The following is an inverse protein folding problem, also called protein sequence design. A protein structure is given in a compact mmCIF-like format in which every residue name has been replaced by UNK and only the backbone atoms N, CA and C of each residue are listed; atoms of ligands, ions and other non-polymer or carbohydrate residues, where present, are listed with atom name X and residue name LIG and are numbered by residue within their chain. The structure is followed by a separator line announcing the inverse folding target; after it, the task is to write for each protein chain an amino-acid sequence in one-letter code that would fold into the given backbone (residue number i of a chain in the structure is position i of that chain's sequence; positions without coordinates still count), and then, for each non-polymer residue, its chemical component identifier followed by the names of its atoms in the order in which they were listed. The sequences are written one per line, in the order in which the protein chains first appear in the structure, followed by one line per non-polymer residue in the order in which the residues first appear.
data_IF_803987424313
#
_entry.id   IF_803987424313
#
_cell.length_a   1.000
_cell.length_b   1.000
_cell.length_c   1.000
_cell.angle_alpha   90.00
_cell.angle_beta   90.00
_cell.angle_gamma   90.00
#
_symmetry.space_group_name_H-M   'P 1'
#
loop_
_entity.id
_entity.type
_entity.pdbx_description
1 polymer ?
#
# COMPACT_ATOMS: atom_id res chain seq x y z
N UNK A 1 -43.21 -2.74 33.88
CA UNK A 1 -41.74 -3.28 33.18
C UNK A 1 -40.51 -2.26 33.21
N UNK A 2 -39.41 -2.30 33.64
CA UNK A 2 -38.34 -0.94 33.75
C UNK A 2 -38.00 -1.03 32.40
N UNK A 3 -38.12 -0.09 31.11
CA UNK A 3 -37.22 -0.19 29.98
C UNK A 3 -35.65 -0.38 30.45
N UNK A 4 -34.89 -0.91 30.76
CA UNK A 4 -33.40 -0.62 30.90
C UNK A 4 -32.84 -0.35 29.68
N UNK A 5 -32.85 1.40 30.11
CA UNK A 5 -31.81 2.07 28.72
C UNK A 5 -31.02 1.15 28.20
N UNK A 6 -30.44 1.31 26.93
CA UNK A 6 -29.81 0.44 26.10
C UNK A 6 -28.41 0.93 26.64
N UNK A 7 -26.77 0.79 27.06
CA UNK A 7 -26.01 1.41 27.55
C UNK A 7 -25.11 2.05 26.60
N UNK A 8 -24.80 3.45 26.79
CA UNK A 8 -24.66 4.53 25.42
C UNK A 8 -23.15 3.84 24.97
N UNK A 9 -22.28 3.25 25.83
CA UNK A 9 -21.14 2.51 25.51
C UNK A 9 -21.12 0.95 25.75
N UNK A 10 -20.66 0.21 24.66
CA UNK A 10 -20.12 -1.01 24.77
C UNK A 10 -18.83 -1.55 25.96
N UNK A 11 -19.23 -2.59 26.75
CA UNK A 11 -18.01 -2.60 27.87
C UNK A 11 -16.44 -2.93 27.13
N UNK A 12 -16.90 -3.87 25.80
CA UNK A 12 -15.33 -3.49 25.10
C UNK A 12 -14.89 -1.98 24.46
N UNK A 13 -15.54 -1.16 24.44
CA UNK A 13 -15.32 0.75 24.12
C UNK A 13 -15.04 0.85 25.43
N UNK A 14 -15.73 0.92 26.15
CA UNK A 14 -14.95 1.33 27.85
C UNK A 14 -13.76 0.72 27.69
N UNK A 15 -13.76 -0.54 28.29
CA UNK A 15 -12.43 -1.37 28.81
C UNK A 15 -11.64 -0.92 27.58
N UNK A 16 -11.53 -0.67 26.15
CA UNK A 16 -10.55 -0.36 25.50
C UNK A 16 -10.55 1.47 25.76
N UNK A 17 -11.02 1.97 26.10
CA UNK A 17 -10.60 3.75 26.39
C UNK A 17 -9.79 3.69 27.69
N UNK A 18 -10.33 2.82 28.90
CA UNK A 18 -9.53 2.86 30.03
C UNK A 18 -8.50 2.20 30.46
N UNK A 19 -8.41 1.40 29.46
CA UNK A 19 -7.24 -0.36 30.13
C UNK A 19 -6.13 0.00 28.69
N UNK A 20 -4.93 0.05 29.00
CA UNK A 20 -3.64 -0.75 28.27
C UNK A 20 -2.66 -1.83 28.54
N UNK A 21 -2.52 -2.47 27.82
CA UNK A 21 -1.66 -3.85 28.22
C UNK A 21 -0.68 -3.24 28.88
N UNK A 22 -0.25 -3.80 29.65
CA UNK A 22 1.48 -3.49 30.78
C UNK A 22 2.36 -4.34 30.07
N UNK A 23 3.24 -3.85 29.82
CA UNK A 23 4.83 -4.20 29.07
C UNK A 23 5.48 -4.77 29.98
N UNK A 24 6.50 -5.49 30.16
CA UNK A 24 8.09 -5.84 31.00
C UNK A 24 8.84 -4.86 30.41
N UNK A 25 10.10 -5.08 31.21
CA UNK A 25 11.31 -4.51 30.79
C UNK A 25 12.00 -4.09 29.35
N UNK A 26 11.26 -5.37 28.87
CA UNK A 26 12.02 -5.64 27.12
C UNK A 26 11.20 -4.69 26.53
N UNK A 27 9.55 -4.14 26.61
CA UNK A 27 8.92 -3.68 26.23
C UNK A 27 7.34 -4.70 25.34
N UNK A 28 7.47 -6.30 25.87
CA UNK A 28 6.72 -6.89 25.57
C UNK A 28 5.66 -7.03 26.06
N UNK A 29 4.95 -7.43 25.17
CA UNK A 29 3.39 -7.14 26.19
C UNK A 29 2.97 -8.29 27.21
N UNK A 30 2.66 -8.18 28.25
CA UNK A 30 1.67 -8.96 29.42
C UNK A 30 0.84 -9.39 29.27
N UNK A 31 0.51 -10.35 28.39
CA UNK A 31 -1.16 -10.59 27.61
C UNK A 31 -2.25 -10.48 28.98
N UNK A 32 -2.02 -10.99 30.04
CA UNK A 32 -3.20 -11.02 31.42
C UNK A 32 -3.12 -9.68 32.28
N UNK A 33 -2.08 -8.79 31.93
CA UNK A 33 -2.17 -7.58 32.95
C UNK A 33 -2.31 -6.52 32.27
N UNK A 34 -3.36 -5.61 32.83
CA UNK A 34 -3.37 -4.03 31.57
C UNK A 34 -3.73 -3.06 33.11
N UNK A 35 -2.78 -1.95 32.18
CA UNK A 35 -3.01 -0.49 33.46
C UNK A 35 -4.22 0.10 33.00
N UNK A 36 -4.94 0.32 34.02
CA UNK A 36 -5.75 1.71 34.06
C UNK A 36 -5.19 3.05 33.92
N UNK A 37 -6.26 3.56 33.20
CA UNK A 37 -5.64 5.08 33.45
C UNK A 37 -5.50 5.86 34.83
N UNK A 38 -5.80 5.45 35.86
CA UNK A 38 -5.93 5.77 36.95
C UNK A 38 -4.36 5.53 37.57
N UNK A 39 -3.91 4.37 36.64
CA UNK A 39 -2.89 3.95 37.36
C UNK A 39 -2.83 2.30 37.94
N UNK A 40 -3.84 1.95 38.31
CA UNK A 40 -3.97 0.56 38.60
C UNK A 40 -4.19 -0.34 37.58
N UNK A 41 -3.13 -1.12 37.91
CA UNK A 41 -2.83 -2.67 37.44
C UNK A 41 -3.89 -3.88 37.48
N UNK A 42 -4.90 -4.49 36.39
CA UNK A 42 -5.84 -5.64 36.98
C UNK A 42 -4.84 -6.63 35.72
N UNK A 43 -5.52 -7.78 36.65
CA UNK A 43 -5.80 -9.37 35.89
C UNK A 43 -6.69 -9.73 35.27
N UNK A 44 -6.41 -9.91 33.65
CA UNK A 44 -7.69 -10.32 32.81
C UNK A 44 -7.49 -12.52 33.23
N UNK A 45 -8.54 -12.61 34.14
CA UNK A 45 -9.03 -14.12 34.37
C UNK A 45 -9.83 -14.58 32.95
N UNK A 46 -9.21 -16.24 32.78
CA UNK A 46 -9.48 -16.57 31.48
C UNK A 46 -11.41 -16.70 31.65
N UNK A 47 -11.92 -16.97 33.14
CA UNK A 47 -13.05 -17.07 33.97
C UNK A 47 -13.81 -16.04 33.53
N UNK A 48 -13.40 -14.55 33.51
CA UNK A 48 -14.30 -13.62 33.70
C UNK A 48 -14.70 -12.24 33.07
N UNK A 49 -14.58 -13.26 31.95
CA UNK A 49 -14.33 -11.85 30.47
C UNK A 49 -14.22 -10.41 30.88
N UNK A 50 -14.64 -9.28 30.53
CA UNK A 50 -13.93 -8.14 30.45
C UNK A 50 -14.69 -7.27 31.57
N UNK A 51 -15.42 -8.25 32.41
CA UNK A 51 -16.22 -8.12 33.44
C UNK A 51 -15.72 -7.08 34.92
N UNK A 52 -14.39 -7.85 35.05
CA UNK A 52 -13.39 -7.13 35.98
C UNK A 52 -12.99 -5.94 35.75
N UNK A 53 -12.68 -5.35 34.75
CA UNK A 53 -12.63 -4.15 34.27
C UNK A 53 -13.63 -3.25 34.08
N UNK A 54 -14.71 -3.42 33.92
CA UNK A 54 -15.90 -2.77 34.06
C UNK A 54 -16.12 -2.57 35.27
N UNK A 55 -16.26 -3.58 36.13
CA UNK A 55 -16.27 -3.20 37.89
C UNK A 55 -15.11 -2.06 38.01
N UNK A 56 -14.04 -2.27 37.85
CA UNK A 56 -13.30 -1.01 38.39
C UNK A 56 -13.52 -0.19 37.50
N UNK A 57 -13.95 0.33 36.45
CA UNK A 57 -14.11 1.57 36.01
C UNK A 57 -15.26 2.20 36.71
N UNK A 58 -16.86 1.28 36.48
CA UNK A 58 -17.96 1.93 37.24
C UNK A 58 -17.55 2.26 39.05
N UNK A 59 -16.26 1.97 39.23
CA UNK A 59 -15.92 2.34 40.70
C UNK A 59 -14.96 3.99 40.91
N UNK A 60 -13.80 3.69 40.14
CA UNK A 60 -13.20 4.50 40.08
C UNK A 60 -13.15 5.50 39.31
N UNK A 61 -14.30 5.42 38.24
CA UNK A 61 -14.51 6.03 37.36
C UNK A 61 -15.56 6.78 36.72
N UNK A 62 -16.65 6.74 38.26
CA UNK A 62 -18.27 6.93 38.07
C UNK A 62 -18.64 7.79 37.25
N UNK A 63 -17.78 8.62 36.60
CA UNK A 63 -18.40 9.69 35.83
C UNK A 63 -17.98 8.58 33.72
N UNK A 64 -17.51 8.17 34.34
CA UNK A 64 -16.95 7.28 32.73
C UNK A 64 -17.51 7.58 31.37
N UNK A 65 -18.99 7.80 31.68
CA UNK A 65 -19.65 8.04 30.19
C UNK A 65 -19.20 9.50 29.38
N UNK A 66 -19.59 10.46 30.56
CA UNK A 66 -19.41 12.06 30.77
C UNK A 66 -17.91 12.03 29.80
N UNK A 67 -16.91 11.46 30.68
CA UNK A 67 -15.28 11.65 30.36
C UNK A 67 -14.75 11.02 28.58
N UNK A 68 -15.69 10.15 28.09
CA UNK A 68 -15.79 9.49 27.68
C UNK A 68 -16.64 10.39 26.04
N UNK A 69 -17.79 11.25 26.54
CA UNK A 69 -17.93 12.23 25.48
C UNK A 69 -17.29 13.22 25.33
N UNK A 70 -16.71 13.63 26.47
CA UNK A 70 -15.72 14.95 26.02
C UNK A 70 -14.73 14.61 25.73
N UNK A 71 -13.94 13.25 25.77
CA UNK A 71 -12.62 12.91 25.04
C UNK A 71 -13.33 12.64 23.27
N UNK A 72 -14.68 12.93 22.98
CA UNK A 72 -15.20 12.40 21.95
C UNK A 72 -15.54 13.89 21.51
N UNK A 73 -15.44 14.81 22.14
CA UNK A 73 -16.69 16.20 21.90
C UNK A 73 -15.22 17.49 21.89
N UNK A 74 -13.90 17.12 22.68
CA UNK A 74 -13.08 18.24 22.57
C UNK A 74 -12.49 17.67 21.51
N UNK A 75 -12.23 16.61 21.20
CA UNK A 75 -10.98 15.97 20.43
C UNK A 75 -11.36 15.75 18.99
N UNK A 76 -12.15 16.47 18.29
CA UNK A 76 -12.27 17.06 16.83
C UNK A 76 -10.75 16.97 16.55
N UNK A 77 -9.43 17.56 17.61
CA UNK A 77 -8.28 17.41 16.85
C UNK A 77 -7.58 16.56 17.42
N UNK A 78 -8.00 15.46 17.96
CA UNK A 78 -7.18 14.59 18.44
C UNK A 78 -7.41 12.94 18.71
N UNK A 79 -7.82 12.45 17.46
CA UNK A 79 -7.86 10.85 17.52
C UNK A 79 -7.14 9.64 18.10
N UNK A 80 -5.39 10.37 18.76
CA UNK A 80 -4.92 9.63 19.35
C UNK A 80 -4.91 8.79 20.24
N UNK A 81 -5.97 9.45 20.91
CA UNK A 81 -6.17 8.13 22.21
C UNK A 81 -7.02 6.79 21.93
N UNK A 82 -7.58 6.88 20.86
CA UNK A 82 -8.07 5.33 20.22
C UNK A 82 -7.32 4.85 19.32
N UNK A 83 -6.26 5.74 18.12
CA UNK A 83 -5.28 4.72 17.37
C UNK A 83 -4.42 4.28 18.03
N UNK A 84 -4.04 2.92 18.12
CA UNK A 84 -2.93 2.03 18.57
C UNK A 84 -1.41 2.66 18.43
N UNK A 85 -0.66 2.45 19.26
CA UNK A 85 0.89 3.20 19.54
C UNK A 85 1.56 2.87 17.68
N UNK A 86 1.12 1.47 17.95
CA UNK A 86 1.88 0.91 16.50
C UNK A 86 1.40 1.17 15.30
N UNK A 87 -0.40 1.97 15.33
CA UNK A 87 -0.63 2.39 13.82
C UNK A 87 -0.07 3.83 13.80
N UNK A 88 0.25 4.30 15.11
CA UNK A 88 0.62 5.47 14.84
C UNK A 88 2.15 5.78 14.24
N UNK A 89 2.59 4.69 14.81
CA UNK A 89 4.24 4.47 14.33
C UNK A 89 4.46 4.39 12.80
N UNK A 90 3.53 3.03 12.53
CA UNK A 90 3.36 2.72 11.13
C UNK A 90 3.34 3.85 10.54
N UNK A 91 2.20 4.41 10.35
CA UNK A 91 1.53 5.82 9.69
C UNK A 91 2.94 6.46 10.08
N UNK A 92 3.40 7.06 10.62
CA UNK A 92 4.53 8.16 10.78
C UNK A 92 6.04 7.83 9.87
N UNK A 93 6.36 6.49 9.94
CA UNK A 93 7.09 6.03 8.92
C UNK A 93 6.77 6.10 7.51
N UNK A 94 5.39 5.61 7.26
CA UNK A 94 5.17 5.88 6.27
C UNK A 94 5.20 6.65 5.62
N UNK A 95 4.27 7.63 5.95
CA UNK A 95 4.71 9.24 5.77
C UNK A 95 6.06 9.86 5.43
N UNK A 96 6.19 9.66 6.53
CA UNK A 96 7.86 10.23 6.40
C UNK A 96 8.43 10.07 4.88
N UNK A 97 8.87 7.96 5.07
CA UNK A 97 9.39 7.58 3.84
C UNK A 97 8.40 8.03 2.37
N UNK A 98 7.11 8.13 2.14
CA UNK A 98 6.61 8.60 1.18
C UNK A 98 6.64 10.30 0.46
N UNK A 99 6.69 10.70 1.70
CA UNK A 99 6.74 12.49 1.43
C UNK A 99 8.11 12.91 1.37
N UNK A 100 9.05 11.94 1.81
CA UNK A 100 10.15 12.31 1.75
C UNK A 100 10.94 12.09 0.58
N UNK A 101 10.18 10.78 -0.39
CA UNK A 101 10.46 10.09 -1.35
C UNK A 101 12.08 9.17 -1.11
N UNK A 102 11.71 8.99 -0.09
CA UNK A 102 13.32 7.65 0.46
C UNK A 102 13.26 6.39 0.37
N UNK A 103 14.02 5.62 0.56
CA UNK A 103 14.18 4.01 0.06
C UNK A 103 13.28 3.52 1.59
N UNK A 104 12.79 2.33 1.57
CA UNK A 104 12.08 1.64 3.07
C UNK A 104 13.21 1.63 3.21
N UNK A 105 14.35 1.07 3.33
CA UNK A 105 15.54 0.66 4.29
C UNK A 105 15.51 1.94 4.79
N UNK A 106 15.07 3.18 4.73
CA UNK A 106 15.90 4.36 5.61
C UNK A 106 14.96 4.10 7.24
N UNK A 107 13.81 3.38 7.20
CA UNK A 107 13.44 2.97 8.42
C UNK A 107 14.45 2.16 9.62
N UNK A 108 14.79 1.14 8.49
CA UNK A 108 16.09 0.82 9.37
C UNK A 108 17.61 1.23 10.24
N UNK A 109 17.47 2.64 9.08
CA UNK A 109 19.31 2.95 9.09
C UNK A 109 19.23 3.10 10.97
N UNK A 110 20.62 2.98 11.36
CA UNK A 110 21.28 3.17 12.43
C UNK A 110 21.13 4.32 12.65
N UNK A 111 21.36 5.67 11.92
CA UNK A 111 21.28 6.96 12.65
C UNK A 111 20.13 7.82 12.66
N UNK A 112 18.83 7.09 11.37
CA UNK A 112 17.73 7.89 11.70
C UNK A 112 16.98 6.91 12.78
N UNK A 113 17.07 5.85 13.08
CA UNK A 113 16.43 5.15 14.72
C UNK A 113 17.12 6.22 15.72
N UNK A 114 18.62 6.40 15.54
CA UNK A 114 18.90 6.87 17.01
C UNK A 114 18.61 8.66 17.12
N UNK A 115 18.01 9.47 15.85
CA UNK A 115 17.49 10.83 15.70
C UNK A 115 15.89 11.15 16.20
N UNK A 116 15.08 9.85 15.49
CA UNK A 116 13.60 9.80 15.23
C UNK A 116 13.02 9.73 16.70
N UNK A 117 11.68 10.23 16.77
CA UNK A 117 11.16 9.88 17.98
C UNK A 117 10.34 8.12 17.71
N UNK A 118 9.83 8.23 16.54
CA UNK A 118 8.92 7.01 16.29
C UNK A 118 9.82 5.72 16.73
N UNK A 119 8.62 4.67 17.31
CA UNK A 119 9.65 3.51 17.52
C UNK A 119 10.40 2.94 16.64
N UNK A 120 11.03 1.90 16.52
CA UNK A 120 11.76 0.98 15.27
C UNK A 120 10.83 0.44 14.87
N UNK A 121 10.82 0.12 13.30
CA UNK A 121 10.11 -0.81 12.14
C UNK A 121 11.06 -1.18 11.49
N UNK A 122 11.07 -2.30 11.27
CA UNK A 122 11.59 -3.42 9.53
C UNK A 122 11.05 -2.83 8.47
N UNK A 123 11.58 -2.99 7.62
CA UNK A 123 10.99 -2.88 6.09
C UNK A 123 9.81 -4.13 6.01
N UNK A 124 10.49 -5.38 6.59
CA UNK A 124 8.85 -6.15 6.75
C UNK A 124 7.37 -5.86 7.18
N UNK A 125 7.71 -5.06 8.44
CA UNK A 125 6.53 -4.82 9.17
C UNK A 125 6.12 -3.66 8.37
N UNK A 126 6.41 -2.66 8.10
CA UNK A 126 5.89 -1.57 6.88
C UNK A 126 5.61 -2.18 5.75
N UNK A 127 6.10 -3.02 5.28
CA UNK A 127 5.44 -3.86 4.18
C UNK A 127 4.37 -4.37 4.31
N UNK A 128 4.77 -5.67 5.43
CA UNK A 128 2.88 -6.02 5.29
C UNK A 128 1.97 -5.21 6.18
N UNK A 129 2.14 -4.09 6.47
CA UNK A 129 1.18 -3.34 7.19
C UNK A 129 0.22 -2.53 5.66
N UNK A 130 1.54 -2.06 4.79
CA UNK A 130 0.75 -2.00 3.75
C UNK A 130 0.25 -2.63 2.57
N UNK A 131 0.60 -4.18 3.14
CA UNK A 131 -0.26 -5.38 2.63
C UNK A 131 -1.58 -5.27 2.71
N UNK A 132 -1.43 -5.17 4.28
CA UNK A 132 -2.78 -5.53 5.10
C UNK A 132 -3.98 -4.66 4.70
N UNK A 133 -2.97 -3.55 5.05
CA UNK A 133 -4.15 -2.44 4.31
C UNK A 133 -4.85 -2.38 2.99
N UNK A 134 -4.28 -3.05 1.99
CA UNK A 134 -4.71 -3.29 0.75
C UNK A 134 -5.90 -4.05 0.63
N UNK A 135 -5.29 -5.44 1.27
CA UNK A 135 -6.25 -6.53 1.50
C UNK A 135 -7.20 -6.31 2.40
N UNK A 136 -7.02 -5.81 3.45
CA UNK A 136 -8.44 -5.17 4.03
C UNK A 136 -9.35 -4.88 3.09
N UNK A 137 -9.40 -3.72 2.17
CA UNK A 137 -10.00 -2.64 1.24
C UNK A 137 -10.60 -3.46 0.16
N UNK A 138 -9.48 -4.19 -0.43
CA UNK A 138 -9.52 -4.91 -1.74
C UNK A 138 -10.92 -5.89 -1.43
N UNK A 139 -12.35 -5.67 -2.22
CA UNK A 139 -12.98 -6.49 -2.87
C UNK A 139 -12.78 -7.82 -3.22
N UNK A 140 -13.46 -8.63 -3.60
CA UNK A 140 -13.55 -9.82 -4.19
C UNK A 140 -13.40 -9.56 -5.55
N UNK A 141 -14.45 -9.02 -5.97
CA UNK A 141 -14.48 -8.54 -7.59
C UNK A 141 -13.03 -7.15 -7.74
N UNK A 142 -12.57 -7.34 -8.79
CA UNK A 142 -11.37 -6.54 -8.81
C UNK A 142 -10.86 -6.91 -10.58
N UNK A 143 -10.45 -5.27 -11.03
CA UNK A 143 -9.42 -5.73 -12.13
C UNK A 143 -8.13 -5.82 -11.92
N UNK A 144 -6.86 -5.72 -12.93
CA UNK A 144 -5.99 -5.76 -12.73
C UNK A 144 -5.48 -4.91 -14.25
N UNK A 145 -4.07 -3.92 -13.92
CA UNK A 145 -3.86 -3.33 -14.62
C UNK A 145 -2.12 -3.79 -14.82
N UNK A 146 -1.70 -4.18 -15.65
CA UNK A 146 -0.36 -4.82 -16.32
C UNK A 146 0.70 -3.48 -16.92
N UNK A 147 2.16 -3.41 -16.03
CA UNK A 147 2.63 -2.99 -17.01
C UNK A 147 3.89 -3.65 -17.03
N UNK A 148 4.23 -3.84 -18.40
CA UNK A 148 5.70 -4.31 -18.79
C UNK A 148 6.55 -3.55 -19.14
N UNK A 149 7.97 -3.43 -18.62
CA UNK A 149 8.94 -2.99 -19.42
C UNK A 149 10.01 -4.00 -19.21
N UNK A 150 11.49 -3.64 -19.79
CA UNK A 150 12.17 -4.03 -20.07
C UNK A 150 13.80 -2.65 -19.70
N UNK A 151 14.37 -3.17 -18.61
CA UNK A 151 15.38 -2.37 -17.97
C UNK A 151 16.79 -3.33 -18.12
N UNK A 152 18.02 -3.18 -18.64
CA UNK A 152 19.14 -3.39 -18.80
C UNK A 152 18.86 -5.22 -18.59
N UNK A 153 18.53 -5.85 -19.47
CA UNK A 153 18.07 -6.85 -20.31
C UNK A 153 17.09 -8.17 -19.50
N UNK A 154 16.63 -7.24 -18.05
CA UNK A 154 15.78 -7.61 -17.09
C UNK A 154 14.07 -7.52 -17.65
N UNK A 155 13.31 -7.78 -18.18
CA UNK A 155 11.51 -7.82 -17.71
C UNK A 155 11.02 -7.77 -16.66
N UNK A 156 10.70 -6.56 -16.35
CA UNK A 156 9.88 -6.21 -15.09
C UNK A 156 7.98 -6.17 -15.49
N UNK A 157 7.59 -6.83 -14.66
CA UNK A 157 5.98 -6.62 -14.69
C UNK A 157 5.63 -6.14 -13.40
N UNK A 158 5.02 -4.80 -13.34
CA UNK A 158 3.94 -3.91 -12.40
C UNK A 158 2.71 -4.25 -12.72
N UNK A 159 2.32 -4.80 -11.19
CA UNK A 159 0.69 -5.24 -11.16
C UNK A 159 0.16 -4.31 -10.11
N UNK A 160 -1.11 -3.43 -11.06
CA UNK A 160 -1.89 -2.88 -10.11
C UNK A 160 -3.18 -3.30 -9.89
N UNK A 161 -4.29 -3.61 -8.80
CA UNK A 161 -5.16 -3.57 -8.46
C UNK A 161 -5.83 -2.77 -9.00
N UNK A 162 -6.87 -3.00 -9.74
CA UNK A 162 -8.35 -1.95 -9.73
C UNK A 162 -10.00 -2.19 -9.15
N UNK A 163 -10.18 -1.43 -7.99
CA UNK A 163 -11.53 -1.42 -8.23
C UNK A 163 -11.97 -0.51 -7.43
N UNK A 164 -13.78 -0.25 -7.02
CA UNK A 164 -14.30 0.80 -6.95
C UNK A 164 -14.62 0.81 -5.02
N UNK A 165 -14.59 1.53 -4.61
CA UNK A 165 -14.83 1.92 -3.29
C UNK A 165 -15.60 3.32 -3.01
N UNK A 166 -16.86 3.14 -2.79
CA UNK A 166 -17.89 4.39 -2.74
C UNK A 166 -17.85 5.28 -3.42
N UNK A 167 -17.89 4.50 -4.67
CA UNK A 167 -17.55 5.74 -6.08
C UNK A 167 -16.31 6.00 -6.21
N UNK A 168 -15.48 5.67 -5.65
CA UNK A 168 -13.96 6.21 -5.84
C UNK A 168 -13.04 4.77 -6.71
N UNK A 169 -12.22 5.13 -7.34
CA UNK A 169 -11.86 3.99 -8.16
C UNK A 169 -10.27 4.00 -7.14
N UNK A 170 -9.83 2.61 -6.83
CA UNK A 170 -8.37 2.51 -6.14
C UNK A 170 -7.88 1.66 -7.18
N UNK A 171 -6.49 1.96 -7.58
CA UNK A 171 -5.73 1.44 -8.36
C UNK A 171 -4.18 1.53 -7.58
N UNK A 172 -4.31 0.74 -6.69
CA UNK A 172 -2.73 0.62 -5.17
C UNK A 172 -1.99 -0.37 -6.23
N UNK A 173 -1.05 -0.70 -6.66
CA UNK A 173 0.34 -1.10 -6.86
C UNK A 173 0.60 -2.46 -5.53
N UNK A 174 0.48 -3.29 -6.17
CA UNK A 174 0.35 -4.50 -5.58
C UNK A 174 1.35 -5.90 -5.33
N UNK A 175 2.27 -5.39 -6.66
CA UNK A 175 3.43 -6.19 -7.09
C UNK A 175 4.43 -5.65 -8.15
N UNK A 176 5.78 -5.50 -7.71
CA UNK A 176 6.32 -4.97 -9.31
C UNK A 176 7.59 -6.49 -9.20
N UNK A 177 7.61 -7.03 -10.14
CA UNK A 177 8.44 -8.22 -9.87
C UNK A 177 9.16 -8.27 -11.04
N UNK A 178 10.98 -8.96 -11.57
CA UNK A 178 11.77 -9.02 -12.52
C UNK A 178 10.80 -10.39 -12.88
N UNK A 179 10.31 -10.68 -14.19
CA UNK A 179 9.75 -11.65 -14.94
C UNK A 179 10.81 -12.47 -15.97
N UNK A 180 10.24 -13.66 -16.25
CA UNK A 180 11.88 -14.30 -17.00
C UNK A 180 10.62 -14.19 -18.34
N UNK A 181 10.82 -13.15 -19.49
CA UNK A 181 10.60 -13.17 -20.45
C UNK A 181 11.28 -14.24 -21.21
N UNK A 182 10.45 -15.55 -22.09
CA UNK A 182 10.40 -16.57 -22.44
C UNK A 182 10.84 -16.19 -23.83
N UNK A 183 11.49 -16.81 -24.97
CA UNK A 183 11.25 -16.38 -26.42
C UNK A 183 9.97 -16.82 -27.05
N UNK A 184 8.89 -17.64 -26.22
CA UNK A 184 8.10 -17.82 -26.59
C UNK A 184 6.73 -16.92 -25.99
N UNK A 185 5.73 -16.03 -26.45
CA UNK A 185 4.77 -15.45 -26.23
C UNK A 185 4.12 -16.34 -25.43
N UNK A 186 3.53 -17.58 -25.43
CA UNK A 186 2.74 -18.49 -24.51
C UNK A 186 3.33 -18.82 -23.61
N UNK A 187 4.48 -18.99 -23.26
CA UNK A 187 5.43 -19.52 -22.30
C UNK A 187 5.58 -18.28 -21.22
N UNK A 188 5.82 -17.50 -21.87
CA UNK A 188 5.75 -15.90 -21.09
C UNK A 188 4.29 -15.95 -20.36
N UNK A 189 3.08 -15.85 -21.46
CA UNK A 189 1.87 -15.76 -20.71
C UNK A 189 1.66 -16.88 -19.73
N UNK A 190 1.73 -17.91 -19.82
CA UNK A 190 1.60 -18.50 -18.90
C UNK A 190 2.71 -18.51 -17.95
N UNK A 191 3.64 -18.28 -17.69
CA UNK A 191 4.25 -17.84 -16.39
C UNK A 191 3.76 -16.34 -15.70
N UNK A 192 3.42 -15.59 -16.45
CA UNK A 192 2.64 -14.31 -15.80
C UNK A 192 1.49 -15.08 -15.03
N UNK A 193 0.85 -15.64 -16.04
CA UNK A 193 -0.45 -16.40 -14.85
C UNK A 193 0.00 -16.91 -14.09
N UNK A 194 0.73 -17.85 -14.11
CA UNK A 194 1.42 -18.96 -12.56
C UNK A 194 1.41 -18.25 -11.23
N UNK A 195 2.63 -17.10 -11.78
CA UNK A 195 2.80 -15.72 -11.31
C UNK A 195 2.07 -15.07 -10.28
N UNK A 196 0.54 -14.77 -10.83
CA UNK A 196 -0.37 -14.28 -10.55
C UNK A 196 -1.15 -14.72 -9.60
N UNK A 197 -1.31 -16.25 -9.87
CA UNK A 197 -2.13 -17.05 -9.49
C UNK A 197 -1.80 -17.74 -7.95
N UNK A 198 -0.15 -17.38 -7.56
CA UNK A 198 0.62 -17.58 -6.93
C UNK A 198 0.52 -16.48 -5.96
N UNK A 199 0.95 -15.13 -6.20
CA UNK A 199 1.05 -13.76 -5.71
C UNK A 199 -0.17 -13.24 -5.13
N UNK A 200 -1.31 -13.45 -6.15
CA UNK A 200 -2.47 -13.25 -5.52
C UNK A 200 -3.33 -13.80 -4.24
N UNK A 201 -3.18 -15.21 -3.83
CA UNK A 201 -3.45 -15.99 -3.19
C UNK A 201 -3.14 -16.16 -1.53
N UNK A 202 -1.15 -15.84 -1.95
CA UNK A 202 -0.48 -15.39 -1.14
C UNK A 202 -0.31 -14.55 -0.02
N UNK A 203 -0.35 -13.03 -0.81
CA UNK A 203 -0.30 -12.29 -0.40
C UNK A 203 -1.94 -11.35 -0.05
N UNK A 204 -2.83 -11.35 -1.09
CA UNK A 204 -4.15 -10.82 -0.95
C UNK A 204 -4.83 -11.58 0.08
N UNK A 205 -5.09 -12.86 -0.16
CA UNK A 205 -5.90 -14.00 0.14
C UNK A 205 -7.10 -13.63 -1.09
N UNK A 206 -6.62 -13.10 -2.48
CA UNK A 206 -7.65 -13.28 -3.90
C UNK A 206 -7.00 -14.62 -5.05
N UNK A 207 -8.29 -14.56 -5.47
CA UNK A 207 -8.19 -15.59 -6.61
C UNK A 207 -8.14 -15.25 -7.62
N UNK A 208 -7.85 -15.60 -8.61
CA UNK A 208 -7.03 -15.18 -10.30
C UNK A 208 -8.23 -14.92 -10.77
N UNK A 209 -9.24 -16.04 -10.68
CA UNK A 209 -10.50 -16.09 -11.23
C UNK A 209 -11.58 -14.84 -10.73
N UNK A 210 -11.44 -14.35 -9.36
CA UNK A 210 -12.07 -13.09 -8.73
C UNK A 210 -11.97 -11.91 -10.03
N UNK A 211 -10.67 -12.43 -10.62
CA UNK A 211 -10.48 -10.92 -11.43
C UNK A 211 -11.56 -10.66 -12.61
N UNK A 212 -11.76 -9.20 -12.91
CA UNK A 212 -12.88 -9.53 -14.16
C UNK A 212 -12.77 -8.85 -15.63
N UNK A 213 -11.27 -8.47 -15.52
CA UNK A 213 -10.25 -7.55 -16.78
C UNK A 213 -9.20 -7.25 -16.47
N UNK A 214 -8.82 -7.39 -17.15
CA UNK A 214 -6.69 -7.21 -17.46
C UNK A 214 -6.64 -5.81 -18.28
N UNK A 215 -6.23 -5.00 -17.61
CA UNK A 215 -5.30 -3.62 -18.76
C UNK A 215 -4.44 -3.57 -18.68
N UNK A 216 -3.84 -3.98 -20.49
CA UNK A 216 -2.47 -3.72 -20.74
C UNK A 216 -2.33 -2.85 -21.97
N UNK A 217 -1.20 -2.93 -22.27
CA UNK A 217 -0.80 -2.55 -23.72
C UNK A 217 -0.99 -3.89 -24.80
N UNK A 218 -1.58 -4.32 -25.81
CA UNK A 218 -2.21 -5.02 -26.63
C UNK A 218 -0.99 -5.76 -27.08
N UNK A 219 0.01 -6.44 -26.79
CA UNK A 219 1.32 -7.24 -27.01
C UNK A 219 0.45 -8.94 -27.01
N UNK A 220 1.30 -9.36 -27.28
CA UNK A 220 0.87 -10.97 -27.74
C UNK A 220 1.13 -11.75 -26.21
N UNK A 221 1.83 -11.78 -25.28
CA UNK A 221 1.51 -12.18 -24.15
C UNK A 221 0.97 -11.71 -23.56
N UNK A 222 0.06 -10.28 -22.68
CA UNK A 222 -1.11 -9.66 -22.67
C UNK A 222 -2.66 -10.43 -23.28
N UNK A 223 -2.51 -10.21 -24.73
CA UNK A 223 -3.53 -10.83 -25.44
C UNK A 223 -3.71 -12.61 -25.01
N UNK A 224 -2.42 -13.00 -24.87
CA UNK A 224 -2.59 -14.89 -24.20
C UNK A 224 -2.74 -15.03 -22.57
N UNK A 225 -2.69 -13.88 -21.82
CA UNK A 225 -3.08 -14.26 -20.68
C UNK A 225 -4.29 -13.89 -20.35
N UNK A 226 -4.96 -12.79 -20.89
CA UNK A 226 -6.16 -12.50 -20.83
C UNK A 226 -7.34 -13.95 -21.17
N UNK A 227 -6.92 -14.50 -22.73
CA UNK A 227 -7.41 -15.47 -23.10
C UNK A 227 -7.00 -16.74 -21.79
N UNK A 228 -5.91 -17.16 -20.98
CA UNK A 228 -5.61 -17.75 -20.33
C UNK A 228 -6.78 -17.69 -19.00
N UNK A 229 -6.54 -16.47 -18.39
CA UNK A 229 -7.37 -15.87 -17.59
C UNK A 229 -9.07 -16.44 -17.46
N UNK A 230 -9.45 -16.10 -19.00
CA UNK A 230 -10.63 -15.93 -19.03
C UNK A 230 -11.59 -14.84 -19.40
N UNK A 231 -10.85 -13.39 -19.26
CA UNK A 231 -11.49 -12.25 -19.06
C UNK A 231 -10.97 -11.42 -20.13
N UNK A 232 -11.62 -9.79 -20.51
CA UNK A 232 -11.54 -9.26 -21.86
C UNK A 232 -10.24 -8.28 -21.01
N UNK A 233 -9.37 -8.31 -22.27
CA UNK A 233 -8.40 -7.28 -22.40
C UNK A 233 -8.64 -5.87 -22.78
N UNK A 234 -8.43 -5.12 -22.01
CA UNK A 234 -9.06 -3.33 -22.29
C UNK A 234 -7.21 -2.79 -22.56
N UNK A 235 -7.64 -2.63 -23.95
CA UNK A 235 -5.87 -2.13 -24.34
C UNK A 235 -5.76 -0.36 -23.57
N UNK A 236 -4.52 -0.33 -23.65
CA UNK A 236 -3.78 0.85 -22.62
C UNK A 236 -3.86 2.05 -23.59
N UNK A 237 -4.55 3.08 -23.16
CA UNK A 237 -4.90 4.28 -23.58
C UNK A 237 -3.33 4.77 -24.24
N UNK A 238 -2.74 4.98 -23.18
CA UNK A 238 -0.96 6.03 -23.77
C UNK A 238 -0.24 4.99 -24.81
N UNK A 239 -0.37 3.44 -24.97
CA UNK A 239 -0.57 3.12 -26.24
C UNK A 239 -0.84 3.02 -27.40
N UNK A 240 -2.01 3.50 -27.74
CA UNK A 240 -3.07 3.44 -28.56
C UNK A 240 -2.61 4.92 -29.22
N UNK A 241 -2.02 5.94 -27.88
CA UNK A 241 -1.86 7.29 -28.61
C UNK A 241 -0.42 7.36 -28.69
N UNK A 242 0.16 6.40 -28.24
CA UNK A 242 1.95 6.00 -28.85
C UNK A 242 1.60 6.10 -30.96
N UNK A 243 1.37 4.72 -30.61
CA UNK A 243 0.88 4.24 -31.92
C UNK A 243 0.01 5.25 -33.14
N UNK A 244 -0.39 6.05 -32.86
CA UNK A 244 -1.20 7.02 -33.45
C UNK A 244 -0.02 8.26 -33.82
N UNK A 245 0.42 8.33 -32.61
CA UNK A 245 1.98 9.28 -32.85
C UNK A 245 2.78 8.90 -33.53
N UNK A 246 3.30 7.32 -33.71
CA UNK A 246 3.99 6.80 -34.29
C UNK A 246 3.77 7.20 -36.03
N UNK A 247 2.40 7.31 -36.53
CA UNK A 247 2.01 7.11 -38.00
C UNK A 247 1.58 8.43 -38.43
N UNK A 248 1.35 9.28 -37.49
CA UNK A 248 1.45 10.87 -38.40
C UNK A 248 2.75 11.35 -38.51
N UNK A 249 4.00 11.26 -37.84
CA UNK A 249 5.32 11.38 -39.01
C UNK A 249 5.59 10.47 -40.01
N UNK A 250 5.04 9.70 -40.42
CA UNK A 250 5.71 8.88 -41.92
C UNK A 250 5.50 9.58 -42.61
N UNK A 251 5.22 10.86 -43.58
CA UNK A 251 5.80 11.62 -43.87
C UNK A 251 7.25 12.65 -43.92
N UNK A 252 7.55 12.67 -42.77
CA UNK A 252 8.56 13.16 -41.87
C UNK A 252 9.99 12.12 -41.72
N UNK A 253 9.62 11.18 -41.76
CA UNK A 253 10.68 10.04 -41.54
C UNK A 253 12.16 9.69 -41.87
N UNK A 254 11.95 11.00 -42.83
CA UNK A 254 13.72 11.14 -43.84
C UNK A 254 14.30 12.07 -42.33
N UNK A 255 13.32 12.99 -42.28
CA UNK A 255 13.86 14.70 -41.35
C UNK A 255 14.07 13.86 -39.91
N UNK A 256 13.39 12.86 -39.29
CA UNK A 256 13.33 12.64 -38.22
C UNK A 256 14.42 11.30 -38.07
N UNK A 257 14.65 10.69 -39.27
CA UNK A 257 15.88 10.01 -38.99
C UNK A 257 17.46 10.54 -38.72
N UNK A 258 17.56 11.90 -39.79
CA UNK A 258 18.38 12.91 -39.85
C UNK A 258 18.69 13.47 -38.57
N UNK A 259 17.52 14.16 -37.70
CA UNK A 259 17.28 14.80 -36.46
C UNK A 259 17.71 13.67 -35.46
N UNK A 260 17.34 12.17 -35.79
CA UNK A 260 17.69 11.54 -34.08
C UNK A 260 19.26 11.06 -34.86
N UNK A 261 20.32 11.06 -35.66
CA UNK A 261 21.10 10.23 -36.18
C UNK A 261 22.29 11.77 -35.41
N UNK A 262 21.67 13.15 -35.42
CA UNK A 262 22.13 14.29 -34.83
C UNK A 262 22.21 14.13 -33.26
N UNK A 263 21.09 13.82 -32.88
CA UNK A 263 20.71 13.76 -31.32
C UNK A 263 21.54 12.40 -30.59
N UNK A 264 22.00 11.53 -31.47
CA UNK A 264 22.78 10.31 -31.07
C UNK A 264 24.12 11.19 -30.85
N UNK A 265 25.08 11.52 -31.65
CA UNK A 265 26.38 12.38 -32.37
C UNK A 265 26.50 13.34 -31.19
N UNK A 266 25.22 14.48 -30.56
CA UNK A 266 25.61 14.94 -29.95
C UNK A 266 25.15 14.69 -28.61
N UNK A 267 24.64 13.92 -27.72
CA UNK A 267 24.56 13.38 -26.75
C UNK A 267 25.62 13.70 -25.59
N UNK A 268 27.35 13.21 -26.25
CA UNK A 268 28.00 13.49 -25.56
C UNK A 268 28.42 14.54 -24.68
N UNK A 269 28.83 14.69 -23.87
CA UNK A 269 29.14 16.11 -22.92
C UNK A 269 30.22 17.10 -23.90
N UNK A 270 31.12 16.63 -24.68
CA UNK A 270 31.85 17.76 -25.37
C UNK A 270 31.04 17.77 -26.53
N UNK A 271 30.19 17.39 -27.44
CA UNK A 271 29.76 17.73 -28.37
C UNK A 271 28.41 18.23 -27.81
N UNK A 272 27.58 18.54 -26.96
CA UNK A 272 26.70 18.59 -26.48
C UNK A 272 27.18 20.34 -26.00
N UNK A 273 28.58 20.48 -25.77
CA UNK A 273 28.59 21.89 -25.28
C UNK A 273 29.14 22.61 -26.28
N UNK A 274 30.18 21.88 -27.32
CA UNK A 274 29.92 22.41 -28.86
C UNK A 274 28.61 23.18 -29.44
N UNK A 275 27.24 22.55 -29.35
CA UNK A 275 25.69 22.40 -29.90
C UNK A 275 25.63 23.62 -29.31
N UNK A 276 25.59 24.34 -27.47
CA UNK A 276 25.37 25.11 -26.49
C UNK A 276 25.88 26.57 -26.83
N UNK A 277 27.21 26.58 -27.49
CA UNK A 277 27.84 27.11 -28.67
C UNK A 277 26.63 28.58 -29.66
N UNK A 278 26.28 26.93 -29.82
CA UNK A 278 25.81 27.75 -31.35
C UNK A 278 24.13 27.81 -31.14
N UNK A 279 23.37 27.59 -30.97
CA UNK A 279 22.30 27.12 -30.47
C UNK A 279 21.47 27.08 -28.92
N UNK A 280 20.90 27.56 -28.51
CA UNK A 280 19.87 27.39 -27.24
C UNK A 280 19.62 25.79 -27.44
N UNK A 281 19.06 24.82 -28.18
CA UNK A 281 19.02 23.67 -28.25
C UNK A 281 19.41 22.48 -27.47
N UNK A 282 18.90 21.90 -26.78
CA UNK A 282 19.66 20.84 -26.24
C UNK A 282 19.31 19.28 -27.12
N UNK A 283 20.48 18.37 -27.08
CA UNK A 283 19.76 16.93 -27.55
C UNK A 283 19.52 16.11 -26.63
#
# INVERSE_FOLDING_TARGET
MAITARPRFTSAQVTGFYFQPCRDDFDEIILEYFRCRCGTVRKQTRRNGRVNFMQHVRHEHPNFEAEMLEATTSKTGSLLSYVSRSSQTLYGWLMWVVTSNLPLTFCENRATRRYTTLDPVCVETLRAALEASITSEMPDQFGLILDGWTHMSEHYLGVFACYEIGSKVKTPLICMAPLMNEADDGLSALAHREFLADMLPRDFGKQIDQCLFVVGDNCSVNQRLDSLIGVPLIGCASHRLNRAVQQDPHSHEADLAAVYGLTIKLRTLTQSAKLRLKTSLRP
#
